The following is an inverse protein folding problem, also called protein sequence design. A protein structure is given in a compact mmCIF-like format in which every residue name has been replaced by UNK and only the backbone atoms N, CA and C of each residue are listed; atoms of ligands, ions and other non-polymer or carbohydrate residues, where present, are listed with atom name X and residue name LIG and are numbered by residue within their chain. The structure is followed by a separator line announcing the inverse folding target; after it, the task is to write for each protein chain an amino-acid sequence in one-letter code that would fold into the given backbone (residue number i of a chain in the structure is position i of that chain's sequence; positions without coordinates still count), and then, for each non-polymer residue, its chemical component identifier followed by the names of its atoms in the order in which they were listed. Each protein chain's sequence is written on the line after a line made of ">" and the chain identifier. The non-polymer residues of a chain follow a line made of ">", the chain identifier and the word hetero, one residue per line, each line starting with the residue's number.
data_IF_492800639782
#
_entry.id   IF_492800639782
#
_cell.length_a   1.000
_cell.length_b   1.000
_cell.length_c   1.000
_cell.angle_alpha   90.00
_cell.angle_beta   90.00
_cell.angle_gamma   90.00
#
_symmetry.space_group_name_H-M   'P 1'
#
loop_
_entity.id
_entity.type
_entity.pdbx_description
1 polymer ?
#
# COMPACT_ATOMS: atom_id res chain seq x y z
N UNK A 1 -23.11 -6.21 22.99
CA UNK A 1 -21.93 -6.18 22.16
C UNK A 1 -20.66 -5.31 22.85
N UNK A 2 -19.58 -5.85 23.30
CA UNK A 2 -18.33 -5.24 23.38
C UNK A 2 -18.46 -3.70 22.94
N UNK A 3 -18.22 -2.51 23.27
CA UNK A 3 -18.10 -1.72 22.61
C UNK A 3 -16.47 -1.04 22.18
N UNK A 4 -16.03 -1.03 21.18
CA UNK A 4 -14.53 -0.86 20.64
C UNK A 4 -13.82 -0.12 21.76
N UNK A 5 -12.90 -0.28 21.43
CA UNK A 5 -12.11 0.60 22.45
C UNK A 5 -11.97 1.96 22.06
N UNK A 6 -12.51 2.87 22.51
CA UNK A 6 -11.81 4.62 22.05
C UNK A 6 -10.50 4.88 22.73
N UNK A 7 -9.24 4.50 22.20
CA UNK A 7 -8.31 5.34 22.06
C UNK A 7 -7.60 5.51 20.79
N UNK A 8 -7.67 6.68 20.03
CA UNK A 8 -6.19 7.22 18.70
C UNK A 8 -4.91 6.58 19.75
N UNK A 9 -4.53 4.90 19.58
CA UNK A 9 -3.55 5.00 19.49
C UNK A 9 -2.57 5.35 18.62
N UNK A 10 -1.39 5.86 18.84
CA UNK A 10 -0.57 6.76 17.80
C UNK A 10 0.30 5.42 16.61
N UNK A 11 -0.08 4.06 18.05
CA UNK A 11 0.87 2.80 17.25
C UNK A 11 -0.11 1.79 17.60
N UNK A 12 -1.08 2.02 15.97
CA UNK A 12 -2.33 1.06 16.10
C UNK A 12 -1.39 -0.44 15.42
N UNK A 13 -0.38 -0.28 14.86
CA UNK A 13 0.34 -2.03 14.48
C UNK A 13 0.40 -2.41 15.67
N UNK A 14 1.64 -2.02 16.71
CA UNK A 14 2.02 -2.32 18.13
C UNK A 14 0.18 -2.73 18.59
N UNK A 15 -0.46 -2.10 18.85
CA UNK A 15 -1.37 -2.87 19.61
C UNK A 15 -2.62 -3.75 19.11
N UNK A 16 -3.05 -3.83 17.93
CA UNK A 16 -3.07 -5.05 16.94
C UNK A 16 -2.14 -6.42 17.28
N UNK A 17 -0.74 -6.18 17.26
CA UNK A 17 0.29 -7.71 17.73
C UNK A 17 -0.21 -7.64 19.02
N UNK A 18 -0.30 -6.62 19.78
CA UNK A 18 -0.80 -7.16 21.39
C UNK A 18 -2.22 -7.96 21.70
N UNK A 19 -2.79 -7.70 20.82
CA UNK A 19 -4.58 -7.81 21.32
C UNK A 19 -4.53 -9.55 20.80
N UNK A 20 -3.64 -9.47 19.23
CA UNK A 20 -3.81 -11.25 18.83
C UNK A 20 -2.94 -11.83 19.85
N UNK A 21 -1.61 -11.23 20.16
CA UNK A 21 -1.00 -12.42 21.35
C UNK A 21 -1.61 -12.61 22.62
N UNK A 22 -2.21 -11.48 23.41
CA UNK A 22 -3.20 -11.84 24.30
C UNK A 22 -3.98 -12.61 24.16
N UNK A 23 -5.10 -12.82 23.10
CA UNK A 23 -6.10 -13.88 22.54
C UNK A 23 -6.79 -12.96 22.40
N UNK A 24 -7.39 -12.06 23.19
CA UNK A 24 -8.26 -11.04 22.38
C UNK A 24 -9.24 -10.94 21.11
N UNK A 25 -8.04 -11.26 20.35
CA UNK A 25 -8.53 -11.31 18.69
C UNK A 25 -8.09 -12.89 18.07
N UNK A 26 -9.20 -13.70 17.99
CA UNK A 26 -8.73 -14.84 17.38
C UNK A 26 -8.02 -15.01 16.25
N UNK A 27 -7.16 -15.70 15.73
CA UNK A 27 -6.35 -15.56 14.56
C UNK A 27 -5.37 -16.94 14.38
N UNK A 28 -5.35 -16.93 13.47
CA UNK A 28 -4.58 -17.62 12.14
C UNK A 28 -3.11 -18.10 13.04
N UNK A 29 -2.13 -19.53 12.76
CA UNK A 29 -1.10 -19.46 12.65
C UNK A 29 -0.03 -18.36 12.08
N UNK A 30 -0.18 -17.87 11.17
CA UNK A 30 0.55 -17.27 9.91
C UNK A 30 0.75 -16.03 10.63
N UNK A 31 -0.44 -15.55 11.09
CA UNK A 31 -1.06 -14.14 11.53
C UNK A 31 -0.28 -13.70 13.00
N UNK A 32 -0.44 -15.11 13.84
CA UNK A 32 -0.11 -14.52 15.34
C UNK A 32 1.85 -14.61 15.18
N UNK A 33 2.52 -15.32 14.34
CA UNK A 33 3.91 -15.52 14.04
C UNK A 33 4.08 -13.79 13.57
N UNK A 34 3.33 -13.29 12.89
CA UNK A 34 3.76 -12.20 12.21
C UNK A 34 3.67 -11.01 13.38
N UNK A 35 2.63 -11.03 14.36
CA UNK A 35 2.11 -10.23 15.49
C UNK A 35 3.48 -10.14 16.38
N UNK A 36 3.98 -11.78 16.90
CA UNK A 36 5.23 -12.32 17.55
C UNK A 36 6.43 -11.50 16.87
N UNK A 37 6.59 -11.81 15.82
CA UNK A 37 7.89 -10.99 14.97
C UNK A 37 7.83 -9.66 15.01
N UNK A 38 6.71 -8.98 15.18
CA UNK A 38 6.62 -7.48 15.03
C UNK A 38 6.87 -7.10 16.89
N UNK A 39 6.20 -7.79 17.82
CA UNK A 39 6.90 -7.60 19.07
C UNK A 39 7.91 -7.82 19.66
N UNK A 40 8.89 -8.41 19.48
CA UNK A 40 10.23 -9.19 19.17
C UNK A 40 10.88 -8.35 18.72
N UNK A 41 10.63 -7.77 17.50
CA UNK A 41 11.79 -6.94 16.50
C UNK A 41 11.16 -5.72 17.24
N UNK A 42 10.65 -5.02 18.15
CA UNK A 42 10.59 -3.95 18.64
C UNK A 42 11.40 -3.91 19.51
N UNK A 43 12.00 -5.02 20.55
CA UNK A 43 13.11 -5.23 21.37
C UNK A 43 14.61 -5.03 20.65
N UNK A 44 14.94 -5.16 19.33
CA UNK A 44 15.94 -5.25 18.66
C UNK A 44 16.50 -3.53 19.00
N UNK A 45 17.94 -3.69 19.09
CA UNK A 45 18.93 -2.53 18.72
C UNK A 45 19.88 -2.63 17.73
N UNK A 46 19.99 -3.95 16.45
CA UNK A 46 20.49 -4.36 15.51
C UNK A 46 20.13 -3.56 14.07
N UNK A 47 19.90 -2.71 14.08
CA UNK A 47 20.13 -1.90 12.68
C UNK A 47 18.53 -1.81 12.47
N UNK A 48 17.49 -2.26 12.90
CA UNK A 48 15.83 -1.95 12.42
C UNK A 48 15.58 -1.19 13.40
N UNK A 49 14.32 -0.09 13.13
CA UNK A 49 13.58 0.61 13.80
C UNK A 49 11.58 0.33 13.22
N UNK A 50 10.90 0.72 14.47
CA UNK A 50 9.71 0.90 13.85
C UNK A 50 9.34 2.64 13.60
N UNK A 51 9.15 3.09 13.49
CA UNK A 51 9.31 4.36 12.79
C UNK A 51 7.12 4.81 13.14
N UNK A 52 6.89 4.92 14.16
CA UNK A 52 5.46 4.86 14.52
C UNK A 52 5.00 6.14 13.75
N UNK A 53 5.62 7.67 13.13
CA UNK A 53 4.87 8.66 12.45
C UNK A 53 4.56 8.42 11.28
N UNK A 54 5.62 7.49 10.55
CA UNK A 54 5.54 6.73 9.32
C UNK A 54 4.73 5.98 8.53
N UNK A 55 4.31 4.64 9.97
CA UNK A 55 3.29 4.43 9.82
C UNK A 55 1.79 4.77 9.88
N UNK A 56 1.56 5.77 11.04
CA UNK A 56 0.56 6.84 11.31
C UNK A 56 0.43 7.88 9.57
N UNK A 57 1.48 8.77 9.19
CA UNK A 57 1.33 9.09 7.92
C UNK A 57 0.47 8.14 6.93
N UNK A 58 0.63 6.49 6.52
CA UNK A 58 0.24 6.11 5.63
C UNK A 58 -0.99 5.43 6.33
N UNK A 59 -1.56 5.63 7.53
CA UNK A 59 -3.18 5.76 7.72
C UNK A 59 -4.06 6.55 7.41
N UNK A 60 -3.18 7.88 7.84
CA UNK A 60 -3.74 9.54 7.27
C UNK A 60 -4.07 9.32 6.14
N UNK A 61 -3.31 8.50 4.80
CA UNK A 61 -3.51 8.89 3.68
C UNK A 61 -4.71 8.16 3.67
N UNK A 62 -4.87 6.45 4.06
CA UNK A 62 -6.15 5.73 3.78
C UNK A 62 -7.35 6.57 4.38
N UNK A 63 -7.44 7.32 5.55
CA UNK A 63 -8.37 7.69 6.19
C UNK A 63 -9.01 8.99 5.91
N UNK A 64 -8.18 10.06 5.55
CA UNK A 64 -8.68 11.21 4.89
C UNK A 64 -8.00 11.26 3.69
N UNK A 65 -7.68 10.50 2.81
CA UNK A 65 -7.73 11.30 1.58
C UNK A 65 -8.35 10.21 0.48
N UNK A 66 -8.30 8.46 1.17
CA UNK A 66 -9.28 8.07 0.25
C UNK A 66 -10.54 7.70 0.27
N UNK A 67 -11.60 7.56 -0.12
CA UNK A 67 -12.57 6.57 0.27
C UNK A 67 -13.11 5.27 -0.34
N UNK A 68 -13.57 4.75 -0.33
CA UNK A 68 -14.15 3.39 -0.22
C UNK A 68 -14.78 3.57 -1.55
N UNK A 69 -14.26 2.88 -2.62
CA UNK A 69 -14.71 2.49 -4.00
C UNK A 69 -15.77 1.54 -4.33
N UNK A 70 -16.44 0.84 -3.62
CA UNK A 70 -17.26 0.11 -3.74
C UNK A 70 -18.35 -0.31 -3.03
N UNK A 71 -19.29 -1.06 -3.21
CA UNK A 71 -20.49 -1.56 -2.45
C UNK A 71 -21.53 -0.42 -1.42
N UNK A 72 -22.18 -0.85 -0.42
CA UNK A 72 -22.83 -0.09 0.40
C UNK A 72 -22.26 0.76 1.45
N UNK A 73 -20.61 1.48 1.38
CA UNK A 73 -19.91 1.72 1.53
C UNK A 73 -18.87 2.90 0.51
N UNK A 74 -19.42 2.92 -0.17
CA UNK A 74 -19.26 3.29 -1.37
C UNK A 74 -19.17 5.29 -0.95
N UNK A 75 -17.77 5.51 -1.49
CA UNK A 75 -17.70 7.55 -0.91
C UNK A 75 -17.63 7.38 0.53
N UNK A 76 -17.38 6.57 1.48
CA UNK A 76 -17.36 6.54 2.73
C UNK A 76 -15.71 6.89 3.36
N UNK A 77 -15.18 7.53 3.98
CA UNK A 77 -13.73 7.34 4.28
C UNK A 77 -13.24 5.70 4.08
N UNK A 78 -11.97 5.42 3.83
CA UNK A 78 -11.49 4.20 3.79
C UNK A 78 -10.80 4.27 5.62
N UNK A 79 -11.60 4.01 6.47
CA UNK A 79 -11.43 3.60 7.70
C UNK A 79 -10.81 2.11 7.68
N UNK A 80 -9.32 2.01 7.98
CA UNK A 80 -8.57 1.03 8.29
C UNK A 80 -8.93 -0.04 9.06
N UNK A 81 -9.44 -1.20 9.10
CA UNK A 81 -9.54 -2.56 10.26
C UNK A 81 -8.29 -2.85 10.84
N UNK A 82 -8.37 -3.12 12.31
CA UNK A 82 -7.26 -3.00 12.85
C UNK A 82 -6.18 -4.23 11.92
N UNK A 83 -6.52 -5.36 11.45
CA UNK A 83 -5.86 -5.91 10.61
C UNK A 83 -4.96 -5.42 9.33
N UNK A 84 -6.46 -4.63 8.55
CA UNK A 84 -5.40 -3.60 7.58
C UNK A 84 -4.23 -2.83 8.39
N UNK A 85 -4.50 -1.88 9.25
CA UNK A 85 -3.90 -1.25 9.96
C UNK A 85 -2.45 -1.77 10.37
N UNK A 86 -2.62 -3.09 10.89
CA UNK A 86 -1.15 -3.88 10.92
C UNK A 86 -0.67 -4.10 10.12
N UNK A 87 -1.03 -4.35 8.87
CA UNK A 87 -0.64 -4.89 7.21
C UNK A 87 0.60 -3.38 6.82
N UNK A 88 -0.90 -2.63 6.88
CA UNK A 88 0.07 -0.93 6.17
C UNK A 88 1.18 -0.38 7.21
N UNK A 89 0.93 -0.62 8.71
CA UNK A 89 2.22 -0.15 9.76
C UNK A 89 3.05 -0.83 8.75
N UNK A 90 3.19 -2.18 9.30
CA UNK A 90 4.12 -3.01 8.68
C UNK A 90 5.20 -2.39 8.12
N UNK A 91 4.06 -2.08 6.26
CA UNK A 91 4.94 -2.10 5.63
C UNK A 91 5.74 -0.59 5.94
N UNK A 92 4.90 -0.08 6.12
CA UNK A 92 5.94 1.37 6.15
C UNK A 92 6.41 2.00 7.51
N UNK A 93 6.21 1.63 8.60
CA UNK A 93 6.36 1.85 9.45
C UNK A 93 7.89 1.22 10.00
N UNK A 94 8.53 -0.13 9.97
CA UNK A 94 9.87 -0.95 10.07
C UNK A 94 10.82 -0.26 8.76
N UNK A 95 11.71 0.35 9.66
CA UNK A 95 12.85 0.83 8.63
C UNK A 95 14.16 -0.35 9.07
N UNK A 96 14.94 0.40 8.06
CA UNK A 96 16.54 -0.11 8.49
C UNK A 96 17.09 0.80 8.83
N UNK A 97 18.64 0.64 9.35
CA UNK A 97 19.66 1.72 9.54
C UNK A 97 19.93 2.72 8.64
N UNK A 98 19.47 2.29 7.34
CA UNK A 98 19.67 3.27 6.11
C UNK A 98 18.76 3.71 6.15
N UNK A 99 17.38 4.06 6.63
CA UNK A 99 16.15 4.63 6.62
C UNK A 99 15.24 3.88 5.89
N UNK A 100 15.52 3.10 4.53
CA UNK A 100 15.06 2.47 3.99
C UNK A 100 13.74 1.36 4.53
N UNK A 101 12.32 1.19 4.18
CA UNK A 101 11.70 0.12 4.33
C UNK A 101 12.73 -1.38 4.65
N UNK A 102 12.22 -1.86 5.90
CA UNK A 102 12.34 -3.35 6.09
C UNK A 102 12.23 -4.29 5.35
N UNK A 103 10.33 -3.82 5.07
CA UNK A 103 10.05 -5.34 3.94
C UNK A 103 10.12 -4.46 2.98
N UNK A 104 10.65 -5.02 1.65
CA UNK A 104 10.48 -5.60 0.66
C UNK A 104 9.89 -6.28 -0.61
N UNK A 105 9.19 -7.32 0.37
CA UNK A 105 7.85 -8.19 -0.31
C UNK A 105 7.16 -8.11 1.02
N UNK A 106 5.92 -8.46 0.57
CA UNK A 106 4.86 -8.80 1.66
C UNK A 106 3.93 -9.98 1.31
N UNK A 107 3.06 -11.02 1.60
CA UNK A 107 2.79 -11.63 1.12
C UNK A 107 1.56 -11.72 2.28
N UNK A 108 0.23 -11.91 1.76
CA UNK A 108 -1.23 -11.28 1.86
C UNK A 108 -1.67 -11.94 1.64
N UNK A 109 -2.78 -13.15 2.49
CA UNK A 109 -3.53 -13.95 2.23
C UNK A 109 -4.41 -13.91 3.47
N UNK A 110 -6.05 -13.65 2.58
CA UNK A 110 -7.39 -13.31 3.26
C UNK A 110 -8.33 -14.17 2.38
N UNK A 111 -9.49 -14.28 2.47
CA UNK A 111 -10.64 -15.13 2.18
C UNK A 111 -10.92 -13.71 1.51
N UNK A 112 -12.01 -14.06 0.07
CA UNK A 112 -12.63 -13.01 -1.03
C UNK A 112 -13.74 -12.28 0.11
N UNK A 113 -13.93 -11.11 -0.11
CA UNK A 113 -14.87 -10.19 0.13
C UNK A 113 -13.89 -9.49 1.33
N UNK A 114 -12.88 -9.42 1.69
CA UNK A 114 -11.76 -8.74 2.87
C UNK A 114 -11.71 -7.70 2.61
N UNK A 115 -11.44 -6.96 1.51
CA UNK A 115 -11.05 -5.71 1.09
C UNK A 115 -9.62 -5.60 0.03
N UNK A 116 -9.03 -7.06 0.48
CA UNK A 116 -7.53 -7.43 -0.31
C UNK A 116 -7.50 -5.94 -1.37
N UNK A 117 -8.12 -6.12 -2.83
CA UNK A 117 -8.05 -5.20 -3.71
C UNK A 117 -8.17 -3.74 -3.61
N UNK A 118 -9.24 -3.35 -2.64
CA UNK A 118 -9.28 -2.06 -2.31
C UNK A 118 -7.77 -1.70 -1.42
N UNK A 119 -7.15 -2.55 -0.49
CA UNK A 119 -6.28 -1.96 0.01
C UNK A 119 -4.89 -1.76 -0.92
N UNK A 120 -4.84 -3.01 -1.57
CA UNK A 120 -3.77 -2.75 -2.54
C UNK A 120 -3.78 -1.59 -3.32
N UNK A 121 -4.50 -1.20 -3.91
CA UNK A 121 -5.14 0.04 -4.51
C UNK A 121 -4.70 1.29 -3.84
N UNK A 122 -5.38 1.10 -2.66
CA UNK A 122 -4.35 2.66 -1.87
C UNK A 122 -3.06 2.25 -1.63
N UNK A 123 -2.91 1.34 -1.20
CA UNK A 123 -1.18 1.22 -1.01
C UNK A 123 -0.30 1.93 -2.63
N UNK A 124 -0.86 1.24 -3.84
CA UNK A 124 -0.61 1.59 -5.07
C UNK A 124 -0.37 3.55 -4.96
N UNK A 125 -1.69 4.20 -4.91
CA UNK A 125 -2.15 5.73 -4.60
C UNK A 125 -1.11 6.57 -3.88
N UNK A 126 -1.11 5.59 -2.76
CA UNK A 126 0.24 6.63 -1.69
C UNK A 126 1.50 6.40 -1.60
N UNK A 127 1.85 4.84 -2.72
CA UNK A 127 3.92 4.65 -3.31
C UNK A 127 3.73 5.74 -4.17
N UNK A 128 2.24 6.29 -5.21
CA UNK A 128 2.46 7.01 -6.30
C UNK A 128 2.50 8.60 -5.56
N UNK A 129 1.52 9.09 -5.07
CA UNK A 129 1.18 10.45 -4.12
C UNK A 129 1.70 10.95 -2.93
N UNK A 130 2.32 9.61 -1.89
CA UNK A 130 2.56 10.27 -0.45
C UNK A 130 3.71 9.22 0.06
N UNK A 131 4.35 8.68 -0.68
CA UNK A 131 5.34 7.97 -0.33
C UNK A 131 7.00 8.84 -0.79
N UNK A 132 6.83 9.64 -1.07
CA UNK A 132 7.92 10.87 -1.42
C UNK A 132 8.92 10.47 -2.83
N UNK A 133 8.51 9.26 -3.09
CA UNK A 133 9.64 9.32 -4.27
C UNK A 133 9.42 9.61 -5.88
N UNK A 134 9.95 10.46 -6.07
CA UNK A 134 9.54 11.39 -7.58
C UNK A 134 10.06 10.01 -9.28
N UNK A 135 8.98 10.18 -9.63
CA UNK A 135 8.89 9.08 -10.73
C UNK A 135 8.56 8.10 -10.48
N UNK A 136 8.09 7.61 -9.58
CA UNK A 136 7.31 6.19 -8.84
C UNK A 136 6.82 5.51 -9.76
N UNK A 137 7.12 4.44 -10.36
CA UNK A 137 6.30 2.97 -11.22
C UNK A 137 5.33 2.44 -10.48
N UNK A 138 4.20 2.76 -10.09
CA UNK A 138 3.43 1.30 -9.57
C UNK A 138 2.79 0.77 -10.78
N UNK A 139 2.86 -0.59 -10.48
CA UNK A 139 1.83 -1.69 -11.22
C UNK A 139 1.54 -2.71 -10.47
N UNK A 140 0.03 -2.62 -11.08
CA UNK A 140 -0.90 -3.89 -10.32
C UNK A 140 -0.81 -5.28 -11.86
N UNK A 141 -0.04 -6.09 -11.31
CA UNK A 141 -0.36 -7.15 -12.03
C UNK A 141 -0.98 -8.66 -11.74
N UNK A 142 -1.30 -9.03 -12.63
CA UNK A 142 -2.26 -10.66 -12.62
C UNK A 142 -1.92 -11.63 -13.88
N UNK A 143 -2.42 -12.28 -13.87
CA UNK A 143 -2.38 -13.28 -15.03
C UNK A 143 -3.15 -12.68 -16.26
N UNK A 144 -4.11 -12.18 -15.99
CA UNK A 144 -5.12 -11.84 -16.94
C UNK A 144 -4.71 -9.83 -16.92
N UNK A 145 -4.87 -9.52 -17.82
CA UNK A 145 -5.18 -7.94 -18.44
C UNK A 145 -6.65 -7.60 -17.39
N UNK A 146 -8.04 -8.49 -17.43
CA UNK A 146 -8.77 -8.35 -16.75
C UNK A 146 -8.82 -8.13 -15.15
N UNK A 147 -7.96 -9.17 -14.51
CA UNK A 147 -7.61 -8.85 -13.37
C UNK A 147 -6.68 -7.55 -13.01
N UNK A 148 -5.84 -7.90 -13.43
CA UNK A 148 -4.90 -6.62 -12.96
C UNK A 148 -6.10 -5.16 -13.01
N UNK A 149 -6.78 -5.33 -14.22
CA UNK A 149 -7.54 -3.72 -14.03
C UNK A 149 -8.67 -4.40 -12.99
N UNK A 150 -9.29 -5.05 -12.24
CA UNK A 150 -10.14 -4.96 -10.86
C UNK A 150 -9.54 -3.96 -9.68
N UNK A 151 -7.82 -4.21 -9.26
CA UNK A 151 -7.09 -3.65 -9.01
C UNK A 151 -7.01 -2.38 -8.98
N UNK A 152 -6.47 -1.94 -10.07
CA UNK A 152 -6.60 -0.77 -10.62
C UNK A 152 -7.26 0.17 -10.70
N UNK A 153 -9.04 -0.37 -11.13
CA UNK A 153 -10.06 0.00 -11.10
C UNK A 153 -10.63 0.36 -9.80
N UNK A 154 -9.98 -0.34 -8.84
CA UNK A 154 -10.77 0.31 -7.22
C UNK A 154 -9.53 1.37 -7.26
N UNK A 155 -8.36 1.53 -7.73
CA UNK A 155 -7.66 2.79 -7.55
C UNK A 155 -8.12 3.97 -8.10
N UNK A 156 -8.62 4.09 -9.41
CA UNK A 156 -9.39 4.97 -10.40
C UNK A 156 -10.57 5.56 -9.40
N UNK A 157 -11.10 4.60 -9.34
CA UNK A 157 -12.98 4.82 -8.75
C UNK A 157 -12.14 6.05 -7.24
N UNK A 158 -11.23 5.44 -6.48
CA UNK A 158 -10.08 6.24 -5.27
C UNK A 158 -9.93 7.92 -5.57
N UNK A 159 -9.65 7.83 -6.89
CA UNK A 159 -9.12 8.59 -6.80
C UNK A 159 -9.97 9.99 -7.53
N UNK A 160 -11.15 9.31 -8.11
CA UNK A 160 -12.20 9.94 -8.75
C UNK A 160 -12.85 10.65 -7.73
N UNK A 161 -13.08 10.01 -5.99
CA UNK A 161 -14.20 10.17 -4.96
C UNK A 161 -13.22 10.75 -3.51
N UNK A 162 -11.96 11.39 -4.21
CA UNK A 162 -11.11 12.02 -3.39
C UNK A 162 -10.81 12.99 -4.09
N UNK A 163 -11.19 14.85 -3.45
CA UNK A 163 -10.62 15.72 -4.49
C UNK A 163 -9.81 16.04 -4.20
N UNK A 164 -8.90 15.43 -3.28
CA UNK A 164 -7.79 15.95 -3.37
C UNK A 164 -6.68 14.98 -4.39
N UNK A 165 -6.85 14.22 -4.71
CA UNK A 165 -6.51 13.24 -5.67
C UNK A 165 -7.00 14.06 -7.16
N UNK A 166 -8.17 13.80 -7.36
CA UNK A 166 -8.65 14.27 -8.42
C UNK A 166 -7.82 15.60 -9.14
N UNK A 167 -7.15 16.17 -8.06
CA UNK A 167 -6.88 17.41 -9.10
C UNK A 167 -5.33 17.52 -9.20
N UNK A 168 -4.84 16.59 -9.09
CA UNK A 168 -3.53 16.36 -9.41
C UNK A 168 -2.91 15.40 -10.29
N UNK A 169 -3.56 14.14 -10.56
CA UNK A 169 -3.81 13.08 -11.07
C UNK A 169 -4.85 12.99 -12.29
N UNK A 170 -3.82 12.45 -13.24
CA UNK A 170 -4.52 12.59 -14.62
C UNK A 170 -4.93 10.95 -15.09
N UNK A 171 -5.86 10.49 -15.98
CA UNK A 171 -6.18 9.61 -16.64
C UNK A 171 -5.74 9.31 -18.06
N UNK A 172 -5.53 8.22 -18.24
CA UNK A 172 -5.05 7.94 -19.81
C UNK A 172 -6.31 6.94 -20.02
N UNK A 173 -6.78 6.91 -21.52
CA UNK A 173 -7.84 6.45 -21.83
C UNK A 173 -9.58 6.84 -21.48
N UNK A 174 -10.66 6.06 -21.99
CA UNK A 174 -12.03 6.53 -21.57
C UNK A 174 -11.84 6.68 -20.62
N UNK A 175 -13.68 6.74 -19.92
CA UNK A 175 -14.30 6.34 -18.58
C UNK A 175 -14.48 4.73 -19.04
N UNK A 176 -14.43 4.04 -18.08
CA UNK A 176 -13.99 2.60 -17.67
C UNK A 176 -13.12 1.86 -18.43
N UNK A 177 -12.19 2.84 -19.07
CA UNK A 177 -11.13 2.12 -20.22
C UNK A 177 -10.01 2.81 -19.57
N UNK A 178 -9.48 3.07 -18.47
CA UNK A 178 -8.49 3.73 -17.79
C UNK A 178 -7.22 2.78 -17.78
N UNK A 179 -5.89 2.79 -18.26
CA UNK A 179 -5.19 2.19 -18.26
C UNK A 179 -3.66 2.78 -17.58
N UNK A 180 -4.42 4.14 -17.46
CA UNK A 180 -2.69 4.50 -16.79
C UNK A 180 -3.68 5.49 -15.69
N UNK A 181 -2.64 6.04 -14.86
CA UNK A 181 -2.99 7.22 -13.42
C UNK A 181 -2.08 7.65 -13.69
N UNK A 182 -1.46 8.84 -13.85
CA UNK A 182 -0.19 9.84 -14.00
C UNK A 182 -0.50 10.62 -12.91
N UNK A 183 0.95 11.33 -12.15
CA UNK A 183 0.83 12.82 -11.44
C UNK A 183 2.00 13.27 -12.18
N UNK A 184 1.36 14.49 -13.21
CA UNK A 184 2.95 14.75 -13.73
C UNK A 184 3.61 15.68 -12.93
N UNK A 185 3.47 16.55 -11.92
CA UNK A 185 4.15 16.73 -10.75
C UNK A 185 5.62 16.29 -10.65
N UNK A 186 5.63 15.14 -10.10
CA UNK A 186 6.59 14.27 -9.73
C UNK A 186 7.14 13.36 -10.91
N UNK A 187 5.80 13.27 -12.25
CA UNK A 187 6.54 11.80 -13.25
C UNK A 187 5.79 10.62 -12.90
N UNK A 188 5.43 10.66 -11.45
CA UNK A 188 4.79 9.44 -11.39
C UNK A 188 3.64 8.79 -11.80
N UNK A 189 3.84 7.49 -11.80
CA UNK A 189 2.73 6.51 -12.94
C UNK A 189 1.99 5.54 -11.71
N UNK A 190 0.57 4.82 -12.20
CA UNK A 190 0.00 3.20 -11.57
C UNK A 190 -0.45 2.94 -12.78
N UNK A 191 0.08 1.70 -12.86
CA UNK A 191 -0.58 1.26 -14.79
C UNK A 191 -1.20 -0.81 -14.47
N UNK A 192 -1.77 -0.98 -14.96
CA UNK A 192 -1.96 -2.75 -14.83
C UNK A 192 -1.27 -2.92 -16.19
N UNK A 193 -0.79 -4.22 -15.83
CA UNK A 193 0.62 -4.97 -16.45
C UNK A 193 -0.05 -6.53 -16.55
N UNK A 194 -0.06 -7.16 -17.32
CA UNK A 194 -0.55 -8.86 -17.24
C UNK A 194 0.54 -9.39 -18.69
N UNK A 195 0.45 -10.35 -18.65
CA UNK A 195 1.75 -11.46 -18.96
C UNK A 195 1.23 -11.34 -21.06
N UNK A 196 -0.14 -10.90 -20.73
CA UNK A 196 -0.81 -10.76 -22.51
C UNK A 196 -0.78 -9.43 -23.19
N UNK A 197 0.36 -8.54 -22.45
CA UNK A 197 0.72 -7.05 -22.71
C UNK A 197 1.72 -7.16 -23.72
N UNK A 198 2.31 -8.24 -23.62
CA UNK A 198 3.00 -8.30 -24.74
C UNK A 198 4.79 -7.83 -23.59
N UNK A 199 5.91 -8.75 -25.03
CA UNK A 199 7.08 -8.18 -24.52
C UNK A 199 7.34 -6.98 -24.09
N UNK A 200 7.01 -6.83 -22.05
CA UNK A 200 7.32 -6.08 -21.31
C UNK A 200 9.10 -5.78 -21.83
N UNK A 201 9.92 -4.75 -22.88
CA UNK A 201 11.21 -5.02 -22.64
C UNK A 201 11.83 -4.74 -21.51
N UNK A 202 13.13 -4.47 -21.39
CA UNK A 202 13.88 -4.12 -19.92
C UNK A 202 13.45 -2.91 -19.63
N UNK A 203 12.70 -2.16 -19.77
CA UNK A 203 12.43 -1.10 -19.09
C UNK A 203 11.80 -0.57 -17.63
N UNK A 204 11.07 -1.48 -16.86
CA UNK A 204 10.38 -1.48 -15.99
C UNK A 204 10.78 -0.69 -15.10
N UNK A 205 11.02 -0.04 -14.17
CA UNK A 205 11.55 0.56 -12.75
C UNK A 205 10.71 0.52 -11.57
N UNK A 206 10.26 -0.30 -11.39
CA UNK A 206 9.37 -0.73 -10.41
C UNK A 206 9.84 -0.01 -8.89
N UNK A 207 8.31 1.12 -8.16
CA UNK A 207 8.75 1.40 -6.83
C UNK A 207 7.66 0.07 -6.23
N UNK A 208 6.14 0.23 -6.74
CA UNK A 208 5.59 -1.13 -6.36
C UNK A 208 5.18 -1.70 -7.40
N UNK A 209 5.11 -3.02 -6.93
CA UNK A 209 4.49 -3.95 -7.63
C UNK A 209 3.01 -4.76 -6.47
N UNK A 210 2.14 -4.53 -7.21
CA UNK A 210 0.70 -4.51 -6.39
C UNK A 210 0.21 -6.22 -7.55
N UNK A 211 0.61 -7.36 -7.04
CA UNK A 211 -0.08 -8.77 -7.62
C UNK A 211 -0.87 -9.24 -6.90
N UNK A 212 -2.22 -9.22 -7.56
CA UNK A 212 -2.82 -10.08 -7.17
C UNK A 212 -3.44 -11.31 -7.31
N UNK A 213 -4.14 -12.48 -6.99
CA UNK A 213 -4.17 -13.54 -7.30
C UNK A 213 -3.04 -14.77 -8.00
N UNK A 214 -1.86 -14.41 -6.81
CA UNK A 214 -0.84 -14.85 -7.55
C UNK A 214 -1.04 -16.33 -7.87
N UNK A 215 -2.03 -16.98 -6.94
CA UNK A 215 -1.99 -18.25 -7.67
C UNK A 215 -2.63 -18.68 -8.70
N UNK A 216 -3.17 -17.98 -9.15
CA UNK A 216 -3.91 -18.13 -11.27
C UNK A 216 -2.92 -17.82 -12.28
N UNK A 217 -1.74 -17.45 -11.24
CA UNK A 217 -0.55 -17.12 -12.11
C UNK A 217 0.21 -18.25 -12.73
N UNK A 218 0.08 -18.69 -14.12
CA UNK A 218 0.88 -19.90 -14.86
C UNK A 218 1.96 -20.58 -14.42
N UNK A 219 2.98 -18.85 -14.42
CA UNK A 219 4.29 -18.78 -14.24
C UNK A 219 4.62 -17.78 -13.05
N UNK A 220 5.97 -17.80 -12.88
CA UNK A 220 6.72 -16.31 -12.06
C UNK A 220 6.83 -15.28 -13.37
N UNK A 221 7.06 -15.86 -14.67
CA UNK A 221 7.15 -14.69 -15.46
C UNK A 221 7.33 -13.05 -15.39
N UNK A 222 6.13 -13.15 -15.42
CA UNK A 222 5.36 -11.29 -15.38
C UNK A 222 6.26 -11.07 -13.58
N UNK A 223 6.12 -11.45 -12.56
CA UNK A 223 7.05 -11.45 -11.28
C UNK A 223 8.53 -11.21 -11.34
N UNK A 224 8.81 -11.96 -12.22
CA UNK A 224 10.47 -11.86 -11.72
C UNK A 224 10.82 -11.26 -12.61
N UNK A 225 10.00 -10.18 -14.06
CA UNK A 225 10.42 -9.30 -14.70
C UNK A 225 10.20 -8.19 -14.01
N UNK A 226 8.98 -8.26 -13.32
CA UNK A 226 9.31 -6.36 -12.20
C UNK A 226 10.23 -6.52 -11.57
N UNK A 227 10.71 -7.67 -10.77
CA UNK A 227 11.53 -8.30 -9.71
C UNK A 227 13.25 -7.38 -10.08
N UNK A 228 13.23 -7.91 -10.85
CA UNK A 228 14.16 -7.55 -12.22
C UNK A 228 14.44 -6.29 -12.03
N UNK A 229 13.32 -5.27 -12.17
CA UNK A 229 13.32 -3.83 -12.22
C UNK A 229 13.89 -3.35 -11.25
N UNK A 230 13.41 -3.11 -10.11
CA UNK A 230 13.90 -3.26 -8.45
C UNK A 230 15.38 -3.11 -8.45
N UNK A 231 16.37 -3.67 -8.57
CA UNK A 231 17.85 -3.89 -8.90
C UNK A 231 18.67 -2.74 -9.15
N UNK A 232 17.62 -1.72 -10.12
CA UNK A 232 18.00 -0.24 -10.79
C UNK A 232 17.73 0.89 -9.97
N UNK A 233 16.51 0.18 -9.06
CA UNK A 233 16.15 1.78 -8.56
C UNK A 233 16.64 1.83 -7.02
N UNK A 234 17.20 2.73 -6.63
CA UNK A 234 17.53 3.37 -5.37
C UNK A 234 16.72 3.67 -4.58
N UNK A 235 15.95 3.38 -3.30
CA UNK A 235 15.08 3.74 -2.61
C UNK A 235 15.56 5.10 -1.84
N UNK A 236 14.74 6.56 -1.62
CA UNK A 236 15.48 7.30 -1.31
C UNK A 236 15.60 7.43 0.04
N UNK A 237 17.08 7.89 0.51
CA UNK A 237 16.96 7.85 2.14
C UNK A 237 15.53 8.34 2.56
N UNK A 238 15.06 8.19 3.98
CA UNK A 238 14.25 8.27 4.66
C UNK A 238 13.99 10.05 4.83
N UNK A 239 13.04 10.68 4.56
CA UNK A 239 13.09 11.94 5.28
C UNK A 239 14.19 13.05 5.04
N UNK A 240 14.89 13.75 4.40
CA UNK A 240 15.88 14.79 4.53
C UNK A 240 14.75 15.88 5.11
N UNK A 241 15.54 16.32 6.47
CA UNK A 241 15.32 17.75 7.90
C UNK A 241 15.15 18.57 6.61
N UNK A 242 13.72 18.70 6.37
CA UNK A 242 13.20 20.25 5.67
C UNK A 242 11.76 20.17 5.01
N UNK A 243 11.27 19.84 5.03
CA UNK A 243 9.24 18.81 4.73
C UNK A 243 9.11 18.95 6.32
N UNK A 244 8.33 19.98 6.39
CA UNK A 244 7.58 19.78 8.01
C UNK A 244 6.24 20.15 7.19
N UNK A 245 5.54 19.18 7.40
CA UNK A 245 3.97 19.86 7.28
C UNK A 245 3.49 20.92 7.81
N UNK A 246 3.32 21.94 7.46
CA UNK A 246 2.33 23.02 8.09
C UNK A 246 1.35 22.65 9.03
N UNK A 247 1.43 22.82 10.16
CA UNK A 247 0.71 22.60 11.07
C UNK A 247 -0.94 22.82 10.88
N UNK A 248 -1.58 23.26 9.53
CA UNK A 248 -2.67 23.64 9.67
C UNK A 248 -3.18 22.29 8.57
N UNK A 249 -3.55 21.19 9.19
CA UNK A 249 -4.50 20.21 8.45
C UNK A 249 -4.66 19.66 7.36
N UNK A 250 -3.99 20.40 6.44
CA UNK A 250 -4.22 20.79 4.91
C UNK A 250 -3.03 19.38 3.99
N UNK A 251 -3.32 18.50 3.70
CA UNK A 251 -2.61 17.99 2.66
C UNK A 251 -2.27 18.64 1.36
N UNK A 252 -1.31 19.40 1.18
CA UNK A 252 -0.76 20.00 -0.08
C UNK A 252 0.43 18.95 -0.82
#
# INVERSE_FOLDING_TARGET
>A
MPTPPTASSADRTTDYARTVIAGDIIAGPHVRNACRRHLDDLKRTDGIAFDVAAAAHAFGFFEEVLKLSEGQFEGQPFRLEASQAFIIGSLFGWKRADGRRRFRRAYIEQGKGNGKSPVAGGIGLFGMTAAWEAGAQIYAAAAKREQAGILFADAVKMVRQSPALARRLEFSGGPGREFNIAHHGSGSFFRPVSRDTGKTGSGPRPYFVLADEIHELPDRSIIEILERGFKFRREPPSRKEGWIPRRSGRWI
#
